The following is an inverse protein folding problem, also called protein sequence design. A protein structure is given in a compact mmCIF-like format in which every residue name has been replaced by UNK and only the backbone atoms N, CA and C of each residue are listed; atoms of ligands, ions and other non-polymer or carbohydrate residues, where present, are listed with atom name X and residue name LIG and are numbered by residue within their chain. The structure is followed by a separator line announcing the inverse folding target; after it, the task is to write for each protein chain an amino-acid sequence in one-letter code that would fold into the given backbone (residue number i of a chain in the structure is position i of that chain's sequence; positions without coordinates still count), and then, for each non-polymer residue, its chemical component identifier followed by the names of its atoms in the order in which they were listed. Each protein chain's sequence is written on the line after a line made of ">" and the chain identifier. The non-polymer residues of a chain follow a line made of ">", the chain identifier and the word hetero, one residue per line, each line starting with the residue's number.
data_IF_685837123690
#
_entry.id   IF_685837123690
#
_cell.length_a   1.000
_cell.length_b   1.000
_cell.length_c   1.000
_cell.angle_alpha   90.00
_cell.angle_beta   90.00
_cell.angle_gamma   90.00
#
_symmetry.space_group_name_H-M   'P 1'
#
loop_
_entity.id
_entity.type
_entity.pdbx_description
1 polymer ?
#
# COMPACT_ATOMS: atom_id res chain seq x y z
N UNK A 1 13.07 2.59 37.64
CA UNK A 1 12.90 2.04 36.29
C UNK A 1 14.19 2.04 35.82
N UNK A 2 14.69 0.73 34.63
CA UNK A 2 15.74 0.86 34.02
C UNK A 2 15.48 1.35 32.49
N UNK A 3 16.11 2.66 32.63
CA UNK A 3 16.57 3.57 31.24
C UNK A 3 16.47 2.02 29.59
N UNK A 4 15.59 1.81 28.65
CA UNK A 4 16.08 1.03 28.20
C UNK A 4 17.23 1.92 26.85
N UNK A 5 18.10 1.26 26.38
CA UNK A 5 18.97 1.99 25.77
C UNK A 5 18.17 1.87 24.18
N UNK A 6 18.53 2.78 23.10
CA UNK A 6 18.18 2.90 21.92
C UNK A 6 18.27 1.18 21.26
N UNK A 7 18.78 0.65 21.28
CA UNK A 7 18.64 -0.55 20.76
C UNK A 7 17.77 -1.35 21.25
N UNK A 8 17.91 -1.56 22.64
CA UNK A 8 16.51 -2.41 23.08
C UNK A 8 15.20 -1.49 22.74
N UNK A 9 14.85 -0.36 22.72
CA UNK A 9 13.81 0.44 22.12
C UNK A 9 13.57 -0.36 20.28
N UNK A 10 14.49 0.04 19.38
CA UNK A 10 14.53 -0.39 18.55
C UNK A 10 14.49 -1.73 18.24
N UNK A 11 14.18 -3.08 18.87
CA UNK A 11 14.39 -4.40 19.13
C UNK A 11 12.93 -4.13 19.14
N UNK A 12 12.39 -3.84 20.34
CA UNK A 12 10.78 -3.99 20.86
C UNK A 12 9.80 -3.32 19.50
N UNK A 13 10.82 -2.05 18.83
CA UNK A 13 9.93 -1.55 17.70
C UNK A 13 9.77 -2.46 16.42
N UNK A 14 10.52 -3.15 16.25
CA UNK A 14 11.02 -3.92 15.28
C UNK A 14 9.77 -5.31 15.70
N UNK A 15 9.71 -5.62 16.60
CA UNK A 15 8.40 -6.88 16.65
C UNK A 15 7.24 -6.65 17.18
N UNK A 16 6.75 -5.45 17.50
CA UNK A 16 5.52 -4.55 17.56
C UNK A 16 4.73 -4.08 16.14
N UNK A 17 5.79 -3.56 15.21
CA UNK A 17 5.39 -3.77 14.00
C UNK A 17 5.58 -4.56 13.24
N UNK A 18 6.16 -5.53 13.32
CA UNK A 18 6.03 -7.29 12.70
C UNK A 18 4.39 -7.76 13.25
N UNK A 19 4.51 -7.62 14.38
CA UNK A 19 2.94 -8.15 14.96
C UNK A 19 1.75 -7.41 14.65
N UNK A 20 2.30 -6.15 14.34
CA UNK A 20 1.02 -4.98 13.34
C UNK A 20 0.34 -5.55 12.08
N UNK A 21 1.63 -5.52 11.51
CA UNK A 21 1.78 -6.03 9.82
C UNK A 21 1.29 -7.48 10.08
N UNK A 22 1.59 -8.39 11.01
CA UNK A 22 1.42 -9.95 11.07
C UNK A 22 -0.20 -9.93 10.99
N UNK A 23 -1.28 -8.90 11.42
CA UNK A 23 -2.11 -8.61 11.93
C UNK A 23 -3.11 -8.26 10.31
N UNK A 24 -2.28 -7.02 9.92
CA UNK A 24 -3.12 -6.64 8.76
C UNK A 24 -2.79 -7.78 7.14
N UNK A 25 -1.66 -8.81 7.27
CA UNK A 25 -1.89 -9.97 6.41
C UNK A 25 -2.60 -10.86 7.00
N UNK A 26 -3.58 -10.79 7.81
CA UNK A 26 -4.87 -12.01 8.31
C UNK A 26 -6.00 -11.19 8.11
N UNK A 27 -6.37 -10.00 8.37
CA UNK A 27 -7.39 -9.24 8.23
C UNK A 27 -7.44 -9.38 6.94
N UNK A 28 -8.99 -9.95 6.90
CA UNK A 28 -9.44 -9.93 5.18
C UNK A 28 -9.84 -8.55 4.88
N UNK A 29 -9.18 -8.11 3.29
CA UNK A 29 -9.65 -7.02 2.54
C UNK A 29 -11.36 -6.55 2.31
N UNK A 30 -12.20 -7.92 2.80
CA UNK A 30 -13.55 -7.55 2.52
C UNK A 30 -13.78 -7.20 4.15
N UNK A 31 -13.11 -7.32 5.11
CA UNK A 31 -13.71 -6.65 6.59
C UNK A 31 -12.92 -5.52 6.89
N UNK A 32 -13.71 -3.89 6.34
CA UNK A 32 -13.78 -2.83 6.05
C UNK A 32 -13.30 -2.38 8.04
N UNK A 33 -14.41 -3.00 9.10
CA UNK A 33 -14.48 -2.49 10.34
C UNK A 33 -13.10 -3.12 10.95
N UNK A 34 -12.42 -4.01 11.00
CA UNK A 34 -11.22 -4.45 11.43
C UNK A 34 -10.14 -3.84 10.74
N UNK A 35 -9.81 -3.51 9.73
CA UNK A 35 -9.04 -2.74 8.79
C UNK A 35 -8.80 -1.66 9.04
N UNK A 36 -9.95 -0.78 8.89
CA UNK A 36 -9.91 0.83 10.02
C UNK A 36 -9.64 1.01 11.10
N UNK A 37 -10.09 -0.23 11.95
CA UNK A 37 -9.51 0.01 13.31
C UNK A 37 -7.88 -0.12 13.70
N UNK A 38 -7.14 -1.02 12.56
CA UNK A 38 -5.69 -1.61 12.65
C UNK A 38 -5.13 -0.31 12.08
N UNK A 39 -5.74 0.70 10.94
CA UNK A 39 -5.37 1.83 10.45
C UNK A 39 -5.47 2.93 11.95
N UNK A 40 -6.47 3.36 12.20
CA UNK A 40 -7.08 4.16 13.15
C UNK A 40 -5.80 3.82 14.76
N UNK A 41 -5.50 2.48 15.49
CA UNK A 41 -4.53 2.17 15.75
C UNK A 41 -2.70 2.71 15.44
N UNK A 42 -2.42 2.59 14.12
CA UNK A 42 -1.11 2.99 14.06
C UNK A 42 -1.59 4.59 13.90
N UNK A 43 -2.46 5.05 13.30
CA UNK A 43 -2.59 6.45 13.58
C UNK A 43 -2.64 7.11 14.86
N UNK A 44 -3.30 6.23 16.06
CA UNK A 44 -3.30 6.44 17.37
C UNK A 44 -1.74 6.52 18.18
N UNK A 45 -1.14 5.77 17.63
CA UNK A 45 0.38 5.40 17.95
C UNK A 45 0.90 6.89 18.25
N UNK A 46 0.85 7.68 16.34
CA UNK A 46 1.52 8.79 16.49
C UNK A 46 1.28 9.97 16.86
N UNK A 47 -0.51 9.55 17.95
CA UNK A 47 -0.94 11.17 18.63
C UNK A 47 -0.18 10.61 20.01
N UNK A 48 0.87 9.72 20.60
CA UNK A 48 1.34 9.48 21.61
C UNK A 48 2.18 10.29 22.20
N UNK A 49 2.59 11.12 23.45
CA UNK A 49 3.30 12.15 23.93
C UNK A 49 4.49 11.43 23.42
N UNK A 50 5.58 12.32 23.34
CA UNK A 50 6.78 11.72 22.75
C UNK A 50 7.47 11.26 24.07
N UNK A 51 7.71 9.96 24.00
CA UNK A 51 8.66 8.86 24.82
C UNK A 51 10.05 9.79 25.61
N UNK A 52 10.01 10.05 26.73
CA UNK A 52 11.34 10.51 27.33
C UNK A 52 11.82 9.38 28.21
N UNK A 53 13.09 9.17 28.48
CA UNK A 53 13.62 8.04 29.13
C UNK A 53 14.56 9.18 30.09
N UNK A 54 15.10 9.30 30.81
CA UNK A 54 15.77 10.21 32.22
C UNK A 54 15.95 11.51 31.41
N UNK A 55 15.18 12.45 31.18
CA UNK A 55 14.95 13.41 30.67
C UNK A 55 15.52 14.12 29.31
N UNK A 56 15.95 12.82 28.42
CA UNK A 56 16.01 12.93 26.87
C UNK A 56 14.77 12.00 26.14
N UNK A 57 14.64 13.00 25.01
CA UNK A 57 13.53 12.11 24.50
C UNK A 57 14.44 10.59 23.67
N UNK A 58 13.59 9.96 23.60
CA UNK A 58 13.92 8.44 23.10
C UNK A 58 13.62 8.73 21.25
N UNK A 59 14.79 7.99 20.94
CA UNK A 59 14.80 8.10 19.47
C UNK A 59 15.73 7.11 18.89
N UNK A 60 15.12 6.41 17.77
CA UNK A 60 15.99 5.37 16.84
C UNK A 60 16.43 5.94 15.60
N UNK A 61 17.68 5.87 15.57
CA UNK A 61 18.41 6.02 13.88
C UNK A 61 17.79 7.48 13.40
N UNK A 62 17.62 8.23 15.14
CA UNK A 62 17.21 10.02 14.89
C UNK A 62 16.03 10.15 14.58
N UNK A 63 14.88 9.05 14.43
CA UNK A 63 13.60 9.23 14.83
C UNK A 63 13.30 9.54 16.05
N UNK A 64 11.63 10.18 16.39
CA UNK A 64 11.99 10.57 17.59
C UNK A 64 10.40 9.24 17.63
N UNK A 65 10.48 8.25 18.71
CA UNK A 65 9.69 7.59 18.91
C UNK A 65 8.27 8.10 18.66
N UNK A 66 7.24 7.42 18.70
CA UNK A 66 5.85 7.60 17.90
C UNK A 66 5.75 8.75 17.41
N UNK A 67 6.17 9.91 17.55
CA UNK A 67 6.07 10.59 16.19
C UNK A 67 6.50 10.52 14.70
N UNK A 68 7.89 9.50 14.52
CA UNK A 68 8.12 9.34 13.36
C UNK A 68 8.34 8.15 13.12
N UNK A 69 7.56 7.40 14.02
CA UNK A 69 7.22 5.52 14.00
C UNK A 69 8.72 5.25 13.35
N UNK A 70 10.14 5.16 13.96
CA UNK A 70 11.15 4.37 13.61
C UNK A 70 10.50 2.92 13.50
N UNK A 71 11.60 2.73 12.37
CA UNK A 71 11.61 1.39 11.85
C UNK A 71 10.34 0.77 11.17
N UNK A 72 9.15 1.88 11.03
CA UNK A 72 7.93 0.93 10.57
C UNK A 72 8.12 0.76 9.11
N UNK A 73 8.43 1.81 8.36
CA UNK A 73 8.64 1.80 6.91
C UNK A 73 9.04 0.73 6.69
N UNK A 74 10.58 0.56 7.68
CA UNK A 74 11.48 -0.99 6.91
C UNK A 74 11.00 -2.38 7.47
N UNK A 75 9.89 -2.26 8.45
CA UNK A 75 9.14 -3.40 8.66
C UNK A 75 8.41 -3.60 7.65
N UNK A 76 7.41 -2.91 7.02
CA UNK A 76 6.75 -2.78 5.59
C UNK A 76 7.73 -3.28 4.57
N UNK A 77 8.59 -2.61 4.75
CA UNK A 77 9.59 -3.17 3.16
C UNK A 77 10.19 -4.48 3.33
N UNK A 78 10.65 -4.70 4.21
CA UNK A 78 10.61 -6.51 4.36
C UNK A 78 9.19 -7.06 4.33
N UNK A 79 8.07 -6.67 4.77
CA UNK A 79 7.29 -7.19 4.46
C UNK A 79 6.33 -7.95 3.10
N UNK A 80 6.92 -6.06 2.14
CA UNK A 80 6.81 -6.60 0.65
C UNK A 80 7.25 -7.37 0.23
N UNK A 81 8.85 -7.61 0.67
CA UNK A 81 9.55 -8.61 -0.23
C UNK A 81 9.62 -9.39 0.10
N UNK A 82 9.34 -10.46 0.98
CA UNK A 82 8.52 -11.62 1.25
C UNK A 82 7.03 -12.17 0.98
N UNK A 83 6.23 -11.17 1.28
CA UNK A 83 5.00 -11.09 1.17
C UNK A 83 4.66 -10.84 0.00
N UNK A 84 4.74 -10.60 -1.33
CA UNK A 84 4.59 -10.93 -2.50
C UNK A 84 3.98 -12.14 -3.30
N UNK A 85 2.49 -12.03 -3.84
CA UNK A 85 2.29 -13.70 -4.34
C UNK A 85 2.17 -13.28 -5.72
N UNK A 86 1.70 -14.25 -5.85
CA UNK A 86 1.74 -14.42 -7.66
C UNK A 86 0.53 -15.61 -7.71
N UNK A 87 -0.10 -16.19 -8.76
CA UNK A 87 -1.05 -17.20 -9.15
C UNK A 87 -0.57 -18.58 -9.16
N UNK A 88 1.11 -18.69 -9.05
CA UNK A 88 2.05 -19.64 -8.32
C UNK A 88 1.85 -19.92 -6.99
N UNK A 89 1.62 -18.87 -6.06
CA UNK A 89 1.45 -18.96 -4.73
C UNK A 89 0.39 -20.10 -4.08
N UNK A 90 0.52 -20.51 -3.13
CA UNK A 90 -0.53 -20.88 -2.27
C UNK A 90 -1.83 -20.03 -2.24
N UNK A 91 -3.20 -20.66 -1.58
CA UNK A 91 -3.70 -19.57 -1.56
C UNK A 91 -4.09 -18.94 -0.19
N UNK A 92 -3.40 -18.87 0.39
CA UNK A 92 -3.09 -18.45 1.85
C UNK A 92 -2.05 -16.99 1.79
N UNK A 93 -0.72 -17.20 0.78
CA UNK A 93 -0.38 -16.34 0.24
C UNK A 93 -0.64 -15.57 -0.36
N UNK A 94 -1.77 -15.59 -1.00
CA UNK A 94 -2.58 -15.43 -2.26
C UNK A 94 -3.36 -14.21 -1.35
N UNK A 95 -3.71 -14.40 -0.74
CA UNK A 95 -5.20 -13.76 0.77
C UNK A 95 -4.29 -12.78 1.21
N UNK A 96 -3.30 -13.27 1.84
CA UNK A 96 -2.31 -12.31 2.53
C UNK A 96 -1.63 -11.27 1.66
N UNK A 97 -1.47 -11.08 0.67
CA UNK A 97 -0.99 -10.37 -0.04
C UNK A 97 -2.20 -9.19 -0.50
N UNK A 98 -3.48 -9.92 -0.67
CA UNK A 98 -4.27 -9.03 -0.72
C UNK A 98 -4.58 -8.03 -0.03
N UNK A 99 -5.27 -8.72 1.22
CA UNK A 99 -5.20 -7.83 2.72
C UNK A 99 -3.86 -7.02 3.17
N UNK A 100 -2.40 -7.49 3.13
CA UNK A 100 -2.12 -6.48 3.33
C UNK A 100 -1.65 -4.79 2.24
N UNK A 101 -2.29 -5.45 1.07
CA UNK A 101 -2.19 -3.89 0.04
C UNK A 101 -3.35 -3.48 0.38
N UNK A 102 -4.55 -3.68 0.89
CA UNK A 102 -6.21 -3.41 1.14
C UNK A 102 -5.99 -2.61 2.26
N UNK A 103 -4.47 -3.07 3.79
CA UNK A 103 -5.04 -2.39 4.94
C UNK A 103 -3.85 -1.12 4.55
N UNK A 104 -2.91 -1.41 3.48
CA UNK A 104 -2.06 0.05 3.32
C UNK A 104 -2.63 0.97 2.54
N UNK A 105 -3.26 0.80 1.47
CA UNK A 105 -4.54 1.37 0.98
C UNK A 105 -5.22 2.70 1.62
N UNK A 106 -6.06 1.78 2.74
CA UNK A 106 -6.79 2.58 3.53
C UNK A 106 -5.84 3.12 4.36
N UNK A 107 -4.29 2.96 4.97
CA UNK A 107 -3.57 3.72 5.75
C UNK A 107 -3.43 5.19 4.85
N UNK A 108 -3.02 5.02 3.38
CA UNK A 108 -2.43 5.82 2.57
C UNK A 108 -3.42 7.10 2.55
N UNK A 109 -4.90 6.27 2.44
CA UNK A 109 -5.85 7.36 2.08
C UNK A 109 -6.14 8.09 3.47
N UNK A 110 -6.06 7.54 4.52
CA UNK A 110 -6.21 7.89 6.05
C UNK A 110 -5.78 9.23 6.33
N UNK A 111 -4.05 8.61 6.09
CA UNK A 111 -3.19 10.02 6.02
C UNK A 111 -3.14 11.32 5.33
N UNK A 112 -3.74 10.48 3.88
CA UNK A 112 -3.70 11.93 3.18
C UNK A 112 -5.31 12.60 3.58
N UNK A 113 -5.89 12.22 3.61
CA UNK A 113 -7.48 12.72 4.47
C UNK A 113 -7.02 13.40 5.61
N UNK A 114 -6.14 13.00 6.68
CA UNK A 114 -5.81 14.09 7.43
C UNK A 114 -5.12 15.05 6.93
N UNK A 115 -4.69 15.40 5.87
CA UNK A 115 -3.40 16.41 5.84
C UNK A 115 -1.95 15.94 6.10
N UNK A 116 -1.89 14.90 6.02
CA UNK A 116 -0.40 14.12 6.42
C UNK A 116 0.14 13.72 5.51
N UNK A 117 2.08 13.98 5.33
CA UNK A 117 2.41 13.14 4.49
C UNK A 117 3.40 11.81 5.48
N UNK A 118 2.97 11.58 6.54
CA UNK A 118 3.27 10.16 7.08
C UNK A 118 2.86 9.69 7.49
N UNK A 119 3.21 8.04 7.69
CA UNK A 119 3.91 7.18 6.89
C UNK A 119 3.73 7.19 5.66
N UNK A 120 4.10 7.69 4.31
CA UNK A 120 4.27 7.62 3.16
C UNK A 120 4.29 5.95 2.18
N UNK A 121 3.24 5.57 2.85
CA UNK A 121 3.32 4.32 1.72
C UNK A 121 2.83 4.19 0.11
N UNK A 122 2.36 5.34 -0.37
CA UNK A 122 2.12 5.15 -1.66
C UNK A 122 2.95 4.72 -2.53
N UNK A 123 4.47 4.44 -2.54
CA UNK A 123 4.94 3.95 -3.84
C UNK A 123 4.71 2.67 -3.89
N UNK A 124 4.25 1.77 -2.76
CA UNK A 124 3.69 0.00 -2.80
C UNK A 124 2.42 0.23 -3.54
N UNK A 125 1.71 1.71 -3.56
CA UNK A 125 0.13 0.95 -4.29
C UNK A 125 0.86 1.47 -5.70
N UNK A 126 2.09 2.16 -6.29
CA UNK A 126 2.35 2.18 -7.57
C UNK A 126 3.25 0.57 -7.87
N UNK A 127 3.80 0.25 -7.27
CA UNK A 127 4.46 -1.22 -7.44
C UNK A 127 3.63 -1.96 -7.56
N UNK A 128 2.25 -2.19 -7.10
CA UNK A 128 1.55 -2.93 -7.01
C UNK A 128 0.78 -2.94 -8.21
N UNK A 129 0.19 -1.80 -8.99
CA UNK A 129 -0.39 -1.22 -9.67
C UNK A 129 0.43 -1.43 -10.69
N UNK A 130 1.62 -1.38 -10.71
CA UNK A 130 2.65 -1.31 -12.21
C UNK A 130 2.46 -3.03 -12.16
N UNK A 131 2.75 -3.70 -11.63
CA UNK A 131 2.71 -5.40 -11.79
C UNK A 131 1.95 -5.98 -12.35
N UNK A 132 0.50 -5.32 -12.48
CA UNK A 132 -0.92 -5.56 -12.77
C UNK A 132 -1.00 -5.15 -14.02
N UNK A 133 -1.05 -3.83 -14.19
CA UNK A 133 -1.58 -2.94 -15.37
C UNK A 133 -0.40 -2.11 -16.07
N UNK A 134 0.87 -2.41 -15.93
CA UNK A 134 1.68 -1.75 -16.95
C UNK A 134 2.94 -2.71 -17.13
N UNK A 135 2.58 -3.88 -16.51
CA UNK A 135 3.71 -5.29 -16.90
C UNK A 135 2.90 -5.89 -18.31
N UNK A 136 3.34 -6.52 -19.29
CA UNK A 136 2.93 -7.39 -19.85
C UNK A 136 3.17 -8.64 -19.48
N UNK A 137 2.16 -9.54 -19.34
CA UNK A 137 1.88 -10.77 -19.14
C UNK A 137 2.68 -11.76 -19.87
N UNK A 138 2.85 -13.40 -19.40
CA UNK A 138 3.56 -14.08 -20.18
C UNK A 138 2.43 -14.68 -21.30
N UNK A 139 0.73 -14.22 -20.83
CA UNK A 139 -0.03 -14.50 -21.92
C UNK A 139 -0.31 -13.14 -21.89
N UNK A 140 -0.32 -12.28 -23.59
CA UNK A 140 -1.22 -11.36 -23.78
C UNK A 140 -1.60 -11.09 -23.36
N UNK A 141 -2.22 -9.48 -22.51
CA UNK A 141 -3.70 -9.16 -22.51
C UNK A 141 -4.00 -9.81 -21.27
N UNK A 142 -3.47 -11.19 -20.41
CA UNK A 142 -4.28 -11.33 -19.18
C UNK A 142 -3.10 -11.19 -17.98
N UNK A 143 -3.31 -10.21 -17.36
CA UNK A 143 -2.25 -10.12 -15.97
C UNK A 143 -2.60 -11.25 -14.98
N UNK A 144 -1.38 -11.39 -14.01
CA UNK A 144 -1.63 -12.31 -13.02
C UNK A 144 -2.81 -11.79 -11.86
N UNK A 145 -3.39 -13.22 -11.82
CA UNK A 145 -5.13 -12.60 -11.07
C UNK A 145 -4.51 -12.48 -9.78
N UNK A 146 -4.22 -12.35 -9.08
CA UNK A 146 -3.14 -12.67 -8.00
C UNK A 146 -3.09 -11.13 -7.63
N UNK A 147 -1.99 -10.14 -8.49
CA UNK A 147 -1.60 -9.29 -8.58
C UNK A 147 -3.10 -7.66 -8.90
N UNK A 148 -3.41 -8.64 -10.09
CA UNK A 148 -4.63 -7.79 -9.76
C UNK A 148 -5.82 -7.46 -8.93
N UNK A 149 -6.09 -8.69 -8.34
CA UNK A 149 -6.76 -8.26 -6.95
C UNK A 149 -6.34 -7.43 -5.97
N UNK A 150 -4.79 -7.63 -5.99
CA UNK A 150 -4.02 -6.63 -4.81
C UNK A 150 -4.16 -4.89 -5.79
N UNK A 151 -4.15 -5.24 -6.93
CA UNK A 151 -4.23 -3.59 -7.57
C UNK A 151 -5.48 -2.91 -7.35
N UNK A 152 -6.39 -3.67 -7.46
CA UNK A 152 -8.03 -3.27 -7.42
C UNK A 152 -8.41 -2.88 -6.07
N UNK A 153 -7.56 -3.64 -5.48
CA UNK A 153 -7.89 -2.68 -3.26
C UNK A 153 -7.46 -1.68 -3.64
N UNK A 154 -5.93 -1.13 -3.86
CA UNK A 154 -5.69 0.12 -3.66
C UNK A 154 -6.58 1.15 -4.74
N UNK A 155 -7.15 0.70 -5.84
CA UNK A 155 -8.62 1.81 -6.42
C UNK A 155 -9.66 1.65 -5.24
N UNK A 156 -10.28 0.65 -5.04
CA UNK A 156 -11.07 0.37 -3.89
C UNK A 156 -11.11 1.14 -2.87
N UNK A 157 -9.75 1.47 -1.73
CA UNK A 157 -9.80 2.02 -0.97
C UNK A 157 -9.62 3.50 -0.89
N UNK A 158 -8.36 3.65 -1.92
CA UNK A 158 -7.24 4.95 -1.76
C UNK A 158 -7.93 5.69 -3.90
N UNK A 159 -8.80 5.43 -4.11
CA UNK A 159 -9.22 6.31 -5.56
C UNK A 159 -8.38 7.74 -5.33
N UNK A 160 -9.54 8.71 -4.61
CA UNK A 160 -9.14 9.87 -4.35
C UNK A 160 -8.05 10.37 -4.18
N UNK A 161 -7.09 9.36 -3.11
CA UNK A 161 -5.95 10.06 -2.63
C UNK A 161 -4.79 10.06 -4.09
N UNK A 162 -5.04 8.57 -4.83
CA UNK A 162 -4.04 8.18 -5.67
C UNK A 162 -4.53 9.21 -7.00
N UNK A 163 -5.37 9.50 -7.73
CA UNK A 163 -5.98 10.92 -8.09
C UNK A 163 -5.34 12.06 -7.52
N UNK A 164 -5.48 12.36 -6.27
CA UNK A 164 -5.25 13.48 -5.96
C UNK A 164 -3.48 13.48 -6.42
N UNK A 165 -3.12 12.55 -5.74
CA UNK A 165 -1.31 12.41 -6.05
C UNK A 165 -0.87 12.75 -7.37
N UNK A 166 -1.48 11.56 -8.56
CA UNK A 166 -1.71 11.90 -9.82
C UNK A 166 -1.97 13.94 -10.83
N UNK A 167 -2.58 14.09 -9.65
CA UNK A 167 -3.12 15.94 -9.99
C UNK A 167 -1.71 16.75 -9.86
N UNK A 168 -1.57 16.00 -8.69
CA UNK A 168 -0.19 17.13 -8.38
C UNK A 168 1.12 16.61 -8.32
N UNK A 169 1.19 16.02 -9.45
CA UNK A 169 2.03 14.90 -10.46
C UNK A 169 3.43 14.47 -9.21
N UNK A 170 3.30 13.76 -7.92
CA UNK A 170 4.04 13.21 -7.12
C UNK A 170 5.04 12.74 -7.51
N UNK A 171 6.32 13.13 -7.88
CA UNK A 171 7.74 12.02 -8.02
C UNK A 171 8.30 11.68 -6.77
N UNK A 172 8.80 10.40 -7.34
CA UNK A 172 9.84 9.66 -5.89
C UNK A 172 10.99 9.87 -6.72
N UNK A 173 12.23 10.07 -5.90
CA UNK A 173 13.71 9.88 -6.68
C UNK A 173 14.36 8.84 -6.77
N UNK A 174 14.86 8.86 -7.97
CA UNK A 174 15.70 7.74 -8.78
C UNK A 174 14.35 7.16 -9.77
N UNK A 175 14.67 5.62 -10.11
CA UNK A 175 13.88 4.83 -11.03
C UNK A 175 12.71 4.24 -10.20
N UNK A 176 12.72 4.67 -8.82
CA UNK A 176 11.96 3.06 -8.03
C UNK A 176 10.06 3.47 -8.44
N UNK A 177 10.00 4.37 -9.23
CA UNK A 177 8.44 4.53 -9.55
C UNK A 177 8.58 4.44 -10.90
N UNK A 178 9.41 3.73 -11.82
CA UNK A 178 9.36 4.35 -13.41
C UNK A 178 8.06 3.19 -13.48
N UNK A 179 7.67 3.71 -14.79
CA UNK A 179 6.34 3.05 -15.46
C UNK A 179 7.17 1.65 -15.93
N UNK A 180 5.99 0.37 -16.41
CA UNK A 180 5.67 -0.76 -16.40
C UNK A 180 6.42 -0.74 -17.69
N UNK A 181 6.28 -2.17 -18.29
CA UNK A 181 7.02 -2.68 -20.07
C UNK A 181 6.36 -2.47 -20.75
N UNK A 182 4.80 -2.17 -20.61
CA UNK A 182 3.71 -1.47 -21.37
C UNK A 182 4.00 -0.20 -21.85
N UNK A 183 4.41 0.70 -20.65
CA UNK A 183 4.15 2.28 -21.33
C UNK A 183 5.74 2.67 -21.22
N UNK A 184 6.70 2.01 -21.24
CA UNK A 184 8.42 1.99 -22.07
C UNK A 184 8.49 3.09 -21.36
N UNK A 185 8.32 3.43 -19.91
CA UNK A 185 9.73 4.97 -19.54
C UNK A 185 8.70 5.96 -19.33
N UNK A 186 7.17 6.11 -19.70
CA UNK A 186 6.74 7.86 -19.42
C UNK A 186 6.70 8.30 -18.40
N UNK A 187 6.40 7.53 -17.22
CA UNK A 187 6.15 8.22 -15.74
C UNK A 187 7.42 7.55 -14.73
N UNK A 188 7.71 8.50 -13.92
CA UNK A 188 8.31 8.31 -12.69
C UNK A 188 7.75 8.81 -11.59
N UNK A 189 6.45 8.38 -11.10
CA UNK A 189 5.62 8.61 -10.21
C UNK A 189 4.03 8.87 -10.54
N UNK A 190 3.86 9.37 -9.80
CA UNK A 190 1.89 9.95 -9.75
C UNK A 190 2.03 10.90 -11.05
N UNK A 191 0.93 10.39 -12.34
CA UNK A 191 0.64 11.89 -13.10
C UNK A 191 -0.29 11.26 -13.91
N UNK A 192 -1.52 12.32 -14.49
CA UNK A 192 -2.35 12.26 -14.83
C UNK A 192 -2.46 11.00 -16.28
N UNK A 193 -1.56 11.26 -17.04
CA UNK A 193 -1.65 10.43 -17.94
C UNK A 193 -1.23 8.96 -17.38
N UNK A 194 -0.64 8.26 -16.37
CA UNK A 194 -0.71 7.55 -15.98
C UNK A 194 -1.59 7.12 -15.06
N UNK A 195 -2.46 7.77 -14.44
CA UNK A 195 -4.16 7.71 -13.99
C UNK A 195 -4.99 7.06 -15.08
N UNK A 196 -4.65 7.85 -16.46
CA UNK A 196 -5.32 7.65 -17.49
C UNK A 196 -5.59 6.21 -18.14
N UNK A 197 -4.06 6.08 -18.22
CA UNK A 197 -3.50 4.53 -18.10
C UNK A 197 -4.32 3.47 -17.61
N UNK A 198 -3.63 3.69 -16.38
CA UNK A 198 -4.56 2.68 -15.00
C UNK A 198 -6.05 3.04 -16.06
N UNK A 199 -6.80 3.39 -15.60
CA UNK A 199 -8.38 3.79 -15.89
C UNK A 199 -8.35 2.68 -17.45
N UNK A 200 -8.24 3.46 -18.51
CA UNK A 200 -8.15 2.57 -19.29
C UNK A 200 -7.70 1.08 -19.48
N UNK A 201 -6.36 0.43 -18.47
CA UNK A 201 -6.38 -0.65 -18.75
C UNK A 201 -7.97 -1.28 -17.93
N UNK A 202 -7.91 -0.90 -16.40
CA UNK A 202 -8.97 -1.52 -15.43
C UNK A 202 -10.57 -1.57 -16.63
N UNK A 203 -10.69 -1.02 -17.25
CA UNK A 203 -11.74 -1.19 -18.45
C UNK A 203 -12.02 -2.05 -19.17
N UNK A 204 -10.50 -2.00 -20.41
CA UNK A 204 -10.49 -3.27 -20.78
C UNK A 204 -10.55 -4.50 -20.18
N UNK A 205 -10.44 -4.87 -18.79
CA UNK A 205 -9.76 -5.89 -17.94
C UNK A 205 -11.44 -5.78 -17.37
N UNK A 206 -11.82 -5.43 -17.07
CA UNK A 206 -13.62 -5.46 -16.85
C UNK A 206 -14.67 -5.90 -17.27
N UNK A 207 -14.34 -5.42 -18.66
CA UNK A 207 -14.93 -6.23 -20.41
C UNK A 207 -15.12 -7.28 -20.46
N UNK A 208 -12.79 -8.09 -19.73
CA UNK A 208 -12.42 -9.18 -20.65
C UNK A 208 -13.38 -10.43 -20.07
N UNK A 209 -13.32 -11.55 -20.46
CA UNK A 209 -13.42 -12.53 -19.92
C UNK A 209 -12.98 -13.17 -19.02
N UNK A 210 -13.10 -13.42 -17.96
CA UNK A 210 -12.05 -13.84 -16.35
C UNK A 210 -12.61 -14.77 -15.91
N UNK A 211 -12.06 -15.87 -15.53
CA UNK A 211 -12.72 -17.48 -15.08
C UNK A 211 -12.66 -17.10 -13.68
N UNK A 212 -12.24 -15.80 -12.94
CA UNK A 212 -11.61 -15.62 -11.72
C UNK A 212 -12.90 -14.65 -11.40
N UNK A 213 -14.26 -15.32 -11.02
CA UNK A 213 -14.70 -14.02 -10.77
C UNK A 213 -15.21 -12.70 -9.32
N UNK A 214 -13.96 -13.53 -8.35
CA UNK A 214 -13.85 -12.28 -7.60
C UNK A 214 -12.73 -11.40 -7.89
N UNK A 215 -11.71 -11.82 -8.98
CA UNK A 215 -11.52 -10.72 -9.30
C UNK A 215 -12.41 -10.10 -10.42
N UNK A 216 -12.68 -10.26 -11.30
CA UNK A 216 -13.99 -9.82 -12.47
C UNK A 216 -14.67 -8.76 -11.10
N UNK A 217 -15.32 -9.06 -10.30
CA UNK A 217 -15.84 -8.08 -9.33
C UNK A 217 -15.35 -7.02 -8.81
N UNK A 218 -13.89 -7.48 -8.32
CA UNK A 218 -13.39 -6.71 -7.81
C UNK A 218 -12.21 -5.11 -8.96
N UNK A 219 -12.08 -6.17 -10.15
CA UNK A 219 -11.55 -4.88 -11.06
C UNK A 219 -13.12 -3.86 -11.30
N UNK A 220 -13.98 -4.47 -11.44
CA UNK A 220 -15.54 -4.08 -11.64
C UNK A 220 -16.05 -2.80 -10.81
N UNK A 221 -15.36 -2.84 -9.30
CA UNK A 221 -15.30 -1.99 -8.36
C UNK A 221 -14.49 -1.10 -8.29
N UNK A 222 -12.90 -1.42 -8.47
CA UNK A 222 -11.95 -0.59 -8.26
C UNK A 222 -12.64 0.49 -9.85
N UNK A 223 -12.53 -0.11 -11.42
CA UNK A 223 -13.25 1.00 -11.71
C UNK A 223 -14.28 1.95 -11.70
N UNK A 224 -15.34 1.69 -10.84
CA UNK A 224 -16.25 2.68 -10.09
C UNK A 224 -16.01 3.74 -9.61
N UNK A 225 -14.96 3.15 -8.86
CA UNK A 225 -14.23 4.37 -7.57
C UNK A 225 -13.40 4.97 -8.34
N UNK A 226 -12.75 4.43 -9.31
CA UNK A 226 -11.66 5.37 -10.21
C UNK A 226 -12.60 6.92 -10.99
N UNK A 227 -13.74 6.34 -11.69
CA UNK A 227 -14.85 7.00 -12.32
C UNK A 227 -15.34 7.79 -11.41
N UNK A 228 -15.40 7.48 -9.83
CA UNK A 228 -16.28 8.47 -8.96
C UNK A 228 -15.19 9.46 -8.17
N UNK A 229 -13.90 8.77 -8.10
CA UNK A 229 -12.50 9.92 -8.45
C UNK A 229 -12.85 10.91 -9.04
N UNK A 230 -13.16 11.15 -10.50
CA UNK A 230 -12.78 11.63 -11.63
C UNK A 230 -14.22 12.68 -11.32
N UNK A 231 -15.23 13.01 -10.61
CA UNK A 231 -16.63 13.49 -10.76
C UNK A 231 -16.58 15.00 -10.01
#
# INVERSE_FOLDING_TARGET
>A
MRTRSSSEIEGLLWREWKAVIKVAFTTSFADDEWRQKLVGFVMDVKTKPVLESSGEVCRVHGQTVWVDLPVFGAAMREAWDVGTASDASDKDAQDRWVNINAFTSDLVETVAAAHKTDPDFSLYGIWTIRTSLEEDSKEEGKPDVTALKAAAVWFIHASNTLLDFCKQGKQFQGKVAQAGSLYRGEFNGFSTERWQAWVVRLKKLAEADNPDEEAKQLVQEALKAAEQAQK
#
